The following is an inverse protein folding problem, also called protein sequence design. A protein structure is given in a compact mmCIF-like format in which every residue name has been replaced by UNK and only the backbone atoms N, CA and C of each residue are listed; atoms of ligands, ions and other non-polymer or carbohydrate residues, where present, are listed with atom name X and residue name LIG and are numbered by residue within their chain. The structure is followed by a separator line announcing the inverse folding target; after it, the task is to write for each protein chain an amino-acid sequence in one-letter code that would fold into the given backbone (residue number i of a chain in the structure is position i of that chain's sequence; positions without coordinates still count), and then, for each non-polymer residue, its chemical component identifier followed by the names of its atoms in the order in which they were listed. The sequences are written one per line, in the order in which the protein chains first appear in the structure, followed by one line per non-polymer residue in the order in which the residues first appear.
data_IF_532300746283
#
_entry.id   IF_532300746283
#
_cell.length_a   1.000
_cell.length_b   1.000
_cell.length_c   1.000
_cell.angle_alpha   90.00
_cell.angle_beta   90.00
_cell.angle_gamma   90.00
#
_symmetry.space_group_name_H-M   'P 1'
#
loop_
_entity.id
_entity.type
_entity.pdbx_description
1 polymer ?
#
# COMPACT_ATOMS: atom_id res chain seq x y z
N UNK A 1 8.30 -16.30 1.99
CA UNK A 1 6.85 -16.08 1.31
C UNK A 1 5.63 -17.49 1.97
N UNK A 2 6.46 -18.67 1.03
CA UNK A 2 5.18 -19.57 1.22
C UNK A 2 4.93 -19.83 3.26
N UNK A 3 5.60 -19.14 4.06
CA UNK A 3 5.57 -19.16 5.49
C UNK A 3 4.22 -17.94 5.73
N UNK A 4 4.13 -17.08 5.21
CA UNK A 4 3.51 -15.98 5.59
C UNK A 4 1.84 -16.25 4.24
N UNK A 5 2.14 -17.14 3.29
CA UNK A 5 0.61 -17.42 2.46
C UNK A 5 -0.55 -17.15 2.78
N UNK A 6 -0.92 -17.31 4.34
CA UNK A 6 -1.95 -17.08 4.92
C UNK A 6 -2.31 -15.72 5.43
N UNK A 7 -1.45 -15.45 6.08
CA UNK A 7 -1.17 -13.79 6.25
C UNK A 7 -1.56 -13.00 4.99
N UNK A 8 -0.68 -13.10 4.39
CA UNK A 8 -0.55 -11.88 3.09
C UNK A 8 -2.25 -12.26 2.17
N UNK A 9 -2.67 -13.49 2.47
CA UNK A 9 -3.95 -13.66 1.65
C UNK A 9 -5.51 -12.96 2.50
N UNK A 10 -5.58 -12.83 3.96
CA UNK A 10 -6.23 -12.60 5.06
C UNK A 10 -6.22 -11.03 4.87
N UNK A 11 -4.86 -10.32 4.95
CA UNK A 11 -4.69 -8.77 5.05
C UNK A 11 -5.22 -8.39 3.46
N UNK A 12 -4.71 -9.16 2.35
CA UNK A 12 -5.37 -8.61 1.17
C UNK A 12 -6.99 -8.17 1.43
N UNK A 13 -7.32 -9.68 1.63
CA UNK A 13 -9.11 -9.86 1.80
C UNK A 13 -9.47 -8.58 2.70
N UNK A 14 -9.05 -7.84 3.80
CA UNK A 14 -9.22 -7.42 4.70
C UNK A 14 -9.47 -5.47 4.01
N UNK A 15 -7.98 -5.82 3.53
CA UNK A 15 -8.37 -4.17 2.42
C UNK A 15 -9.35 -3.72 1.27
N UNK A 16 -9.18 -5.07 0.80
CA UNK A 16 -10.71 -4.98 0.22
C UNK A 16 -12.20 -4.80 0.34
N UNK A 17 -12.04 -5.59 1.54
CA UNK A 17 -13.78 -5.12 2.37
C UNK A 17 -13.87 -3.51 3.01
N UNK A 18 -12.24 -3.30 3.59
CA UNK A 18 -12.44 -1.81 4.12
C UNK A 18 -12.76 -0.67 2.53
N UNK A 19 -12.11 -0.85 1.70
CA UNK A 19 -11.90 -0.19 0.17
C UNK A 19 -13.05 -0.48 -0.39
N UNK A 20 -14.39 -1.09 -0.44
CA UNK A 20 -14.93 -1.43 -1.94
C UNK A 20 -15.85 -2.06 -1.12
N UNK A 21 -15.94 -2.44 0.35
CA UNK A 21 -16.98 -2.70 0.80
C UNK A 21 -17.19 -4.49 0.70
N UNK A 22 -16.48 -4.94 -0.13
CA UNK A 22 -16.53 -6.50 -0.37
C UNK A 22 -15.31 -6.87 -1.09
N UNK A 23 -15.20 -8.28 -1.47
CA UNK A 23 -13.90 -9.18 -2.03
C UNK A 23 -14.19 -10.01 -3.03
N UNK A 24 -15.18 -8.95 -4.23
CA UNK A 24 -14.99 -9.07 -5.30
C UNK A 24 -14.76 -8.88 -6.22
N UNK A 25 -13.94 -7.86 -5.96
CA UNK A 25 -12.83 -7.02 -6.64
C UNK A 25 -11.10 -8.06 -7.11
N UNK A 26 -11.01 -8.99 -5.65
CA UNK A 26 -9.85 -9.44 -5.77
C UNK A 26 -8.96 -9.91 -6.53
N UNK A 27 -9.92 -10.98 -7.42
CA UNK A 27 -9.47 -11.46 -8.46
C UNK A 27 -8.87 -12.81 -7.75
N UNK A 28 -7.77 -13.96 -8.71
CA UNK A 28 -7.33 -14.85 -8.08
C UNK A 28 -6.45 -14.90 -7.35
N UNK A 29 -6.39 -15.56 -5.96
CA UNK A 29 -5.22 -15.61 -5.17
C UNK A 29 -4.28 -16.24 -5.55
N UNK A 30 -3.95 -17.29 -6.41
CA UNK A 30 -2.90 -17.44 -7.04
C UNK A 30 -2.22 -16.83 -7.78
N UNK A 31 -2.82 -15.43 -8.77
CA UNK A 31 -2.33 -14.31 -8.79
C UNK A 31 -1.55 -13.83 -8.70
N UNK A 32 -2.76 -13.55 -7.62
CA UNK A 32 -1.91 -12.27 -6.57
C UNK A 32 -0.64 -12.74 -5.88
N UNK A 33 -0.51 -14.13 -5.54
CA UNK A 33 0.77 -14.62 -5.18
C UNK A 33 2.12 -14.51 -6.08
N UNK A 34 1.30 -14.76 -6.78
CA UNK A 34 2.58 -14.89 -8.22
C UNK A 34 3.27 -13.54 -8.55
N UNK A 35 2.32 -12.77 -8.34
CA UNK A 35 2.45 -11.12 -8.79
C UNK A 35 3.62 -10.86 -7.40
N UNK A 36 3.03 -10.91 -6.57
CA UNK A 36 3.82 -10.82 -5.01
C UNK A 36 5.59 -11.04 -4.66
N UNK A 37 5.31 -12.53 -5.61
CA UNK A 37 6.49 -13.50 -5.50
C UNK A 37 7.54 -12.89 -6.43
N UNK A 38 6.97 -12.21 -7.67
CA UNK A 38 7.78 -11.57 -8.42
C UNK A 38 8.25 -10.42 -8.44
N UNK A 39 7.29 -9.49 -7.21
CA UNK A 39 7.91 -8.22 -6.63
C UNK A 39 8.53 -7.82 -5.88
N UNK A 40 8.38 -9.39 -4.92
CA UNK A 40 9.61 -9.11 -3.70
C UNK A 40 11.05 -9.96 -4.57
N UNK A 41 11.04 -10.53 -5.40
CA UNK A 41 12.33 -10.57 -5.89
C UNK A 41 13.11 -9.10 -6.55
N UNK A 42 12.12 -7.95 -7.16
CA UNK A 42 12.34 -7.07 -7.55
C UNK A 42 13.15 -6.35 -6.62
N UNK A 43 12.16 -6.00 -5.63
CA UNK A 43 11.82 -4.80 -4.56
C UNK A 43 11.72 -5.91 -2.80
N UNK A 44 12.74 -6.55 -2.50
CA UNK A 44 13.02 -7.32 -1.51
C UNK A 44 12.60 -6.42 0.05
N UNK A 45 13.20 -5.10 -0.20
CA UNK A 45 12.83 -3.80 0.90
C UNK A 45 11.47 -3.16 0.43
N UNK A 46 11.09 -3.59 -0.38
CA UNK A 46 9.22 -2.90 -0.29
C UNK A 46 8.45 -3.52 -0.77
N UNK A 47 8.18 -5.05 -0.14
CA UNK A 47 7.52 -5.94 0.16
C UNK A 47 7.70 -6.51 1.24
N UNK A 48 7.12 -6.22 2.51
CA UNK A 48 7.35 -6.61 3.62
C UNK A 48 6.08 -6.70 4.66
N UNK A 49 6.26 -7.10 5.59
CA UNK A 49 5.33 -7.24 6.56
C UNK A 49 5.74 -6.72 8.18
N UNK A 50 4.96 -6.04 8.28
CA UNK A 50 5.04 -5.44 10.02
C UNK A 50 4.93 -6.20 10.99
N UNK A 51 5.50 -6.35 12.06
CA UNK A 51 5.81 -6.99 13.41
C UNK A 51 5.96 -6.49 14.37
N UNK A 52 4.97 -6.63 15.92
CA UNK A 52 5.10 -6.08 17.08
C UNK A 52 4.62 -7.15 17.52
N UNK A 53 5.72 -7.09 18.92
CA UNK A 53 5.80 -8.09 19.86
C UNK A 53 5.65 -9.81 19.28
N UNK A 54 5.98 -9.48 18.05
CA UNK A 54 5.55 -11.28 17.77
C UNK A 54 4.90 -11.40 16.56
N UNK A 55 3.85 -10.40 16.75
CA UNK A 55 2.58 -10.37 15.93
C UNK A 55 3.00 -9.72 14.65
N UNK A 56 2.17 -10.17 13.22
CA UNK A 56 1.89 -9.80 12.11
C UNK A 56 0.77 -9.26 12.07
N UNK A 57 1.11 -7.64 12.21
CA UNK A 57 0.43 -6.50 12.06
C UNK A 57 -0.02 -5.57 11.18
N UNK A 58 0.71 -5.73 10.07
CA UNK A 58 0.11 -5.08 8.51
C UNK A 58 1.08 -5.28 7.84
N UNK A 59 0.78 -5.06 6.48
CA UNK A 59 1.96 -5.24 5.41
C UNK A 59 2.26 -3.69 4.86
N UNK A 60 3.37 -3.96 3.62
CA UNK A 60 3.82 -2.43 3.02
C UNK A 60 4.19 -3.01 1.45
N UNK A 61 3.76 -2.73 0.83
CA UNK A 61 3.89 -3.13 -1.09
C UNK A 61 3.93 -2.03 -1.40
N UNK A 62 5.71 -1.64 -1.96
CA UNK A 62 6.40 -0.37 -2.14
C UNK A 62 6.59 -0.97 -3.41
N UNK A 63 6.64 0.06 -4.55
CA UNK A 63 7.62 -0.23 -5.95
C UNK A 63 7.95 1.25 -6.44
N UNK A 64 8.95 0.70 -7.53
CA UNK A 64 8.87 2.25 -8.18
C UNK A 64 8.53 2.38 -9.87
N UNK A 65 7.93 2.97 -10.02
CA UNK A 65 6.89 3.07 -11.49
C UNK A 65 7.49 4.03 -12.68
N UNK A 66 6.99 4.01 -13.62
CA UNK A 66 7.29 5.34 -14.29
C UNK A 66 5.93 5.83 -14.50
N UNK A 67 5.30 6.82 -14.52
CA UNK A 67 4.42 8.19 -14.76
C UNK A 67 5.02 9.06 -15.13
N UNK A 68 4.03 9.62 -16.23
CA UNK A 68 4.38 10.51 -17.30
C UNK A 68 5.54 10.87 -17.64
N UNK A 69 6.45 9.88 -17.90
CA UNK A 69 7.96 10.02 -18.13
C UNK A 69 8.75 10.03 -16.79
N UNK A 70 8.73 10.11 -16.53
CA UNK A 70 9.70 9.86 -14.62
C UNK A 70 9.14 8.70 -13.84
N UNK A 71 10.58 8.10 -12.82
CA UNK A 71 10.32 7.55 -12.43
C UNK A 71 9.11 8.10 -11.06
N UNK A 72 8.24 7.25 -10.41
CA UNK A 72 7.76 7.74 -9.33
C UNK A 72 8.16 6.33 -8.04
N UNK A 73 7.89 6.70 -6.82
CA UNK A 73 7.59 5.71 -5.73
C UNK A 73 6.02 5.80 -6.04
N UNK A 74 5.78 3.84 -5.37
CA UNK A 74 4.42 3.80 -5.83
C UNK A 74 3.68 2.88 -4.37
N UNK A 75 2.63 3.23 -3.78
CA UNK A 75 2.63 2.82 -2.69
C UNK A 75 1.51 1.73 -3.03
N UNK A 76 1.82 0.32 -3.16
CA UNK A 76 0.48 -0.65 -3.89
C UNK A 76 -0.22 -0.95 -2.65
N UNK A 77 0.01 -0.86 -1.25
CA UNK A 77 -0.78 -1.47 -0.24
C UNK A 77 -0.11 -0.72 0.98
N UNK A 78 -0.32 0.38 2.17
CA UNK A 78 -0.78 0.35 3.44
C UNK A 78 -1.82 -0.47 4.24
N UNK A 79 -1.13 -1.48 4.87
CA UNK A 79 -1.95 -2.20 5.76
C UNK A 79 -1.81 -2.59 7.30
N UNK A 80 -2.56 -2.41 8.09
CA UNK A 80 -2.54 -2.47 9.41
C UNK A 80 -3.94 -3.43 9.84
N UNK A 81 -3.79 -4.02 10.89
CA UNK A 81 -4.89 -4.76 11.12
C UNK A 81 -5.62 -4.00 12.15
N UNK A 82 -6.90 -4.32 12.16
CA UNK A 82 -7.88 -3.11 12.97
C UNK A 82 -7.46 -2.68 14.24
N UNK A 83 -7.08 -3.83 14.72
CA UNK A 83 -6.75 -3.20 16.75
C UNK A 83 -5.44 -2.19 16.19
N UNK A 84 -4.46 -2.31 15.70
CA UNK A 84 -3.37 -1.20 15.22
C UNK A 84 -3.60 0.37 14.92
N UNK A 85 -4.51 0.45 14.52
CA UNK A 85 -4.73 1.53 13.24
C UNK A 85 -5.62 2.67 14.53
N UNK A 86 -5.15 3.69 14.10
CA UNK A 86 -5.31 4.85 14.96
C UNK A 86 -4.03 5.28 15.98
N UNK A 87 -3.11 4.81 16.79
CA UNK A 87 -2.45 4.29 17.09
C UNK A 87 -0.77 4.92 16.60
N UNK A 88 -0.61 5.69 15.50
CA UNK A 88 0.63 6.39 15.41
C UNK A 88 1.32 5.14 14.09
N UNK A 89 1.09 4.25 14.39
CA UNK A 89 1.73 2.71 13.56
C UNK A 89 1.53 3.49 11.80
N UNK A 90 0.91 4.16 11.24
CA UNK A 90 0.48 4.71 9.88
C UNK A 90 1.66 5.77 9.90
N UNK A 91 1.52 6.50 10.56
CA UNK A 91 3.19 7.32 10.70
C UNK A 91 4.72 6.63 10.33
N UNK A 92 4.58 5.69 11.45
CA UNK A 92 5.94 4.37 11.06
C UNK A 92 6.08 3.83 9.97
N UNK A 93 4.95 3.32 9.04
CA UNK A 93 4.56 2.65 7.92
C UNK A 93 5.32 3.92 6.59
N UNK A 94 4.22 4.86 6.93
CA UNK A 94 5.10 6.20 5.95
C UNK A 94 6.65 6.58 6.06
N UNK A 95 6.91 6.60 7.07
CA UNK A 95 8.55 6.86 7.45
C UNK A 95 9.22 5.66 6.78
N UNK A 96 8.80 4.43 6.77
CA UNK A 96 9.34 3.59 6.62
C UNK A 96 9.65 3.63 4.51
N UNK A 97 8.27 3.67 4.33
CA UNK A 97 8.03 3.80 2.82
C UNK A 97 8.86 5.33 2.09
N UNK A 98 9.25 6.68 3.22
CA UNK A 98 9.83 7.67 2.72
C UNK A 98 11.47 6.83 2.45
N UNK A 99 12.06 6.71 3.85
CA UNK A 99 13.28 6.00 3.36
C UNK A 99 13.58 5.04 2.27
N UNK A 100 12.47 4.05 1.78
CA UNK A 100 12.83 3.39 0.76
C UNK A 100 12.67 4.30 -0.49
N UNK A 101 11.90 4.99 -0.75
CA UNK A 101 11.75 5.79 -1.52
C UNK A 101 13.12 6.46 -2.01
N UNK A 102 13.34 7.29 -0.71
CA UNK A 102 14.38 7.83 -1.06
C UNK A 102 15.91 7.14 -1.50
N UNK A 103 15.91 5.94 -0.64
CA UNK A 103 16.82 5.07 -1.21
C UNK A 103 16.96 4.76 -3.08
N UNK A 104 16.07 4.83 -3.39
CA UNK A 104 16.01 4.68 -4.99
C UNK A 104 15.34 6.05 -5.74
N UNK A 105 15.99 7.12 -4.80
CA UNK A 105 15.86 8.44 -5.92
C UNK A 105 14.83 8.92 -6.47
N UNK A 106 13.64 8.43 -6.07
CA UNK A 106 12.96 9.25 -6.41
C UNK A 106 12.17 10.35 -5.37
N UNK A 107 11.54 11.67 -6.50
CA UNK A 107 11.03 12.85 -5.69
C UNK A 107 9.96 13.07 -5.38
N UNK A 108 9.00 12.19 -5.80
CA UNK A 108 7.39 12.15 -5.22
C UNK A 108 7.28 10.08 -5.09
N UNK A 109 5.89 10.13 -4.61
CA UNK A 109 5.22 8.76 -4.80
C UNK A 109 3.38 9.25 -4.75
N UNK A 110 3.28 8.42 -5.63
CA UNK A 110 1.89 8.38 -5.18
C UNK A 110 1.33 7.26 -4.72
N UNK A 111 -0.02 6.89 -5.20
CA UNK A 111 -1.05 5.84 -4.49
C UNK A 111 -2.38 6.16 -5.26
N UNK A 112 -3.10 4.87 -5.47
CA UNK A 112 -4.68 4.82 -5.56
C UNK A 112 -5.15 4.62 -4.27
N UNK A 113 -6.38 5.22 -4.01
CA UNK A 113 -7.74 5.26 -3.03
C UNK A 113 -8.84 4.69 -3.36
N UNK A 114 -9.75 4.33 -2.84
CA UNK A 114 -11.11 4.25 -3.06
C UNK A 114 -11.72 5.27 -2.69
N UNK A 115 -12.70 6.28 -2.84
CA UNK A 115 -13.10 6.85 -2.58
C UNK A 115 -13.82 7.47 -1.64
N UNK A 116 -14.80 5.61 -1.43
CA UNK A 116 -15.67 5.67 0.03
C UNK A 116 -14.52 5.51 1.12
N UNK A 117 -13.33 5.24 1.00
CA UNK A 117 -12.16 4.67 1.99
C UNK A 117 -12.23 6.29 2.49
N UNK A 118 -12.46 7.11 3.49
CA UNK A 118 -12.55 8.32 3.83
C UNK A 118 -11.19 8.29 5.04
N UNK A 119 -11.34 6.97 5.92
CA UNK A 119 -10.43 7.15 7.31
C UNK A 119 -8.96 7.70 6.40
N UNK A 120 -8.82 6.60 5.09
CA UNK A 120 -7.28 6.29 4.52
C UNK A 120 -6.99 7.96 3.79
N UNK A 121 -8.01 8.55 2.85
CA UNK A 121 -7.66 9.70 2.55
C UNK A 121 -7.42 10.75 3.70
N UNK A 122 -8.01 10.75 4.42
CA UNK A 122 -7.90 11.38 5.80
C UNK A 122 -6.01 11.25 6.21
N UNK A 123 -6.02 10.37 6.51
CA UNK A 123 -4.75 10.12 6.77
C UNK A 123 -3.80 10.36 5.65
N UNK A 124 -3.94 10.32 4.44
CA UNK A 124 -3.13 10.50 3.29
C UNK A 124 -2.55 12.67 3.12
N UNK A 125 -3.82 12.75 3.59
CA UNK A 125 -4.04 14.59 3.22
C UNK A 125 -2.93 14.82 4.49
N UNK A 126 -3.25 14.05 5.76
CA UNK A 126 -2.42 14.76 6.82
C UNK A 126 -0.86 14.16 6.38
N UNK A 127 -0.47 13.68 5.76
CA UNK A 127 1.03 12.89 5.59
C UNK A 127 1.69 14.05 4.25
N UNK A 128 0.76 15.02 3.99
CA UNK A 128 0.93 15.50 2.86
C UNK A 128 0.66 15.90 1.82
N UNK A 129 -0.33 14.76 0.95
CA UNK A 129 -0.69 13.85 -0.32
C UNK A 129 -1.57 14.80 -0.73
N UNK A 130 -1.83 15.14 -2.22
CA UNK A 130 -2.62 15.99 -2.58
C UNK A 130 -3.52 15.25 -3.51
N UNK A 131 -4.57 15.10 -3.58
CA UNK A 131 -5.70 14.53 -5.21
C UNK A 131 -4.77 15.17 -6.33
N UNK A 132 -4.93 14.02 -7.05
CA UNK A 132 -4.49 14.46 -8.40
C UNK A 132 -5.59 14.10 -9.40
N UNK A 133 -6.71 13.09 -9.30
CA UNK A 133 -7.67 12.54 -9.92
C UNK A 133 -8.45 11.51 -10.27
N UNK A 134 -9.31 11.05 -10.14
CA UNK A 134 -10.52 9.99 -10.22
C UNK A 134 -9.42 9.24 -11.78
N UNK A 135 -9.19 7.99 -11.34
CA UNK A 135 -8.93 6.65 -12.10
C UNK A 135 -10.00 5.51 -11.93
N UNK A 136 -9.43 4.37 -13.44
CA UNK A 136 -10.31 3.19 -13.29
C UNK A 136 -11.84 3.49 -13.65
N UNK A 137 -12.17 4.50 -14.33
CA UNK A 137 -14.08 4.99 -14.07
C UNK A 137 -14.29 5.24 -12.79
N UNK A 138 -13.66 5.89 -12.36
CA UNK A 138 -13.54 6.63 -11.05
C UNK A 138 -14.05 5.87 -9.72
N UNK A 139 -13.44 4.40 -9.88
CA UNK A 139 -13.64 3.52 -8.73
C UNK A 139 -12.57 4.02 -7.61
N UNK A 140 -11.46 4.78 -7.99
CA UNK A 140 -10.26 5.01 -7.36
C UNK A 140 -9.65 6.74 -7.64
N UNK A 141 -9.10 7.36 -6.61
CA UNK A 141 -8.64 8.44 -6.56
C UNK A 141 -6.98 8.33 -6.65
N UNK A 142 -6.17 8.84 -7.44
CA UNK A 142 -4.50 8.82 -7.28
C UNK A 142 -4.63 10.12 -6.59
N UNK A 143 -3.70 9.99 -5.91
CA UNK A 143 -2.84 10.82 -4.79
C UNK A 143 -1.36 11.16 -4.92
N UNK A 144 -0.58 12.07 -5.16
CA UNK A 144 0.96 12.01 -4.83
C UNK A 144 1.28 12.41 -3.31
N UNK A 145 2.41 12.45 -3.20
CA UNK A 145 3.46 13.23 -2.13
C UNK A 145 4.33 14.05 -2.78
N UNK A 146 5.09 14.64 -1.45
CA UNK A 146 6.45 14.55 -2.80
C UNK A 146 7.44 14.24 -1.49
N UNK A 147 8.61 14.15 -1.31
CA UNK A 147 9.92 13.28 -0.36
C UNK A 147 10.85 14.31 0.14
#
# INVERSE_FOLDING_TARGET
MEKHREVVIKFRKDSFMISFGDSSGLGEIEDYLSWLKDKIAVFPEGFVLVEDDGALIGQLELSIREYEGKDIGYINLYYLVPEKRGNGHGQELHNYANHFFKKHHVHEFHLRVSPTNTSAIRFYRKIGMEEVGPEVDGKVIRMKGYL
#
